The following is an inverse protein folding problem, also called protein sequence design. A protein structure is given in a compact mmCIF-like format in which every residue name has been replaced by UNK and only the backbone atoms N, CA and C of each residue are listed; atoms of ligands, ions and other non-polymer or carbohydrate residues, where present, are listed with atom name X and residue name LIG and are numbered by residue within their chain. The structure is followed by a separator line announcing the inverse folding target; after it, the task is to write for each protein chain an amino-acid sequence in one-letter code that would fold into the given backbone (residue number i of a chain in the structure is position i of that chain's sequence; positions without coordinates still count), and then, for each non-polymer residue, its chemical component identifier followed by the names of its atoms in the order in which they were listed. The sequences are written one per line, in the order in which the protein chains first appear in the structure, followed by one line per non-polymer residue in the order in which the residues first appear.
data_IF_231888312847
#
_entry.id   IF_231888312847
#
_cell.length_a   1.000
_cell.length_b   1.000
_cell.length_c   1.000
_cell.angle_alpha   90.00
_cell.angle_beta   90.00
_cell.angle_gamma   90.00
#
_symmetry.space_group_name_H-M   'P 1'
#
loop_
_entity.id
_entity.type
_entity.pdbx_description
1 polymer ?
#
# COMPACT_ATOMS: atom_id res chain seq x y z
N UNK A 1 29.99 -3.63 27.66
CA UNK A 1 30.27 -2.66 26.68
C UNK A 1 29.26 -1.57 27.05
N UNK A 2 29.45 -0.04 26.49
CA UNK A 2 28.34 0.48 27.08
C UNK A 2 27.61 0.17 25.68
N UNK A 3 26.24 0.26 26.36
CA UNK A 3 24.69 0.36 25.26
C UNK A 3 24.85 1.86 24.41
N UNK A 4 24.57 1.45 23.05
CA UNK A 4 24.68 2.38 22.64
C UNK A 4 22.89 2.85 22.29
N UNK A 5 23.40 4.48 22.34
CA UNK A 5 22.06 5.53 23.18
C UNK A 5 21.79 6.25 21.76
N UNK A 6 20.77 5.94 21.43
CA UNK A 6 19.63 6.34 20.62
C UNK A 6 18.62 7.38 20.95
N UNK A 7 18.61 8.53 19.93
CA UNK A 7 17.56 9.49 20.30
C UNK A 7 16.53 9.49 18.67
N UNK A 8 15.13 9.20 18.42
CA UNK A 8 14.61 8.90 17.70
C UNK A 8 13.76 10.86 17.99
N UNK A 9 13.35 11.37 16.80
CA UNK A 9 12.85 12.09 16.67
C UNK A 9 11.67 12.42 15.55
N UNK A 10 10.51 12.98 16.29
CA UNK A 10 9.47 12.34 15.53
C UNK A 10 8.44 11.00 15.83
N UNK A 11 7.42 10.90 16.53
CA UNK A 11 6.43 9.47 16.82
C UNK A 11 5.38 9.26 15.49
N UNK A 12 5.41 9.89 14.53
CA UNK A 12 5.04 8.99 13.48
C UNK A 12 4.85 7.59 13.36
N UNK A 13 4.63 6.75 12.15
CA UNK A 13 4.72 5.32 12.01
C UNK A 13 6.51 5.43 11.47
N UNK A 14 7.19 5.78 10.67
CA UNK A 14 8.63 5.86 10.63
C UNK A 14 9.40 5.31 12.22
N UNK A 15 8.84 6.59 12.89
CA UNK A 15 9.61 7.15 13.87
C UNK A 15 9.54 5.83 15.13
N UNK A 16 8.25 5.89 15.07
CA UNK A 16 8.17 4.37 16.15
C UNK A 16 8.44 3.23 15.75
N UNK A 17 8.31 2.84 14.47
CA UNK A 17 9.16 1.84 14.05
C UNK A 17 10.78 1.51 14.21
N UNK A 18 11.37 2.86 13.96
CA UNK A 18 12.40 2.70 14.01
C UNK A 18 12.97 2.72 15.73
N UNK A 19 12.05 3.07 16.67
CA UNK A 19 12.45 3.22 17.99
C UNK A 19 12.48 1.64 18.32
N UNK A 20 11.53 0.64 17.67
CA UNK A 20 10.81 -0.07 18.38
C UNK A 20 12.24 -1.07 17.67
N UNK A 21 12.68 -1.41 16.33
CA UNK A 21 13.90 -1.44 16.28
C UNK A 21 15.10 -1.35 16.79
N UNK A 22 15.29 -0.03 17.27
CA UNK A 22 16.61 -0.20 18.15
C UNK A 22 16.58 -0.48 19.23
N UNK A 23 15.49 -0.42 20.19
CA UNK A 23 15.34 -1.27 21.30
C UNK A 23 15.39 -2.85 21.36
N UNK A 24 14.56 -3.42 20.23
CA UNK A 24 15.25 -4.98 20.33
C UNK A 24 16.21 -5.21 19.62
N UNK A 25 17.28 -4.65 18.99
CA UNK A 25 18.72 -4.88 18.89
C UNK A 25 19.21 -4.65 19.81
N UNK A 26 18.77 -3.81 21.45
CA UNK A 26 19.58 -3.63 22.50
C UNK A 26 19.87 -1.78 22.58
N UNK A 27 19.98 -1.22 21.83
CA UNK A 27 20.01 0.37 21.71
C UNK A 27 19.20 0.65 23.00
N UNK A 28 19.80 1.34 24.06
CA UNK A 28 18.86 2.71 24.99
C UNK A 28 18.41 3.50 24.04
N UNK A 29 16.80 3.81 23.31
CA UNK A 29 16.59 4.31 23.04
C UNK A 29 15.43 5.73 23.42
N UNK A 30 15.51 6.50 23.23
CA UNK A 30 14.51 7.86 23.51
C UNK A 30 13.63 8.34 22.44
N UNK A 31 12.78 8.35 22.58
CA UNK A 31 11.54 8.89 21.41
C UNK A 31 11.38 10.70 22.26
N UNK A 32 11.24 11.33 21.24
CA UNK A 32 10.70 12.67 21.33
C UNK A 32 9.90 13.56 20.71
N UNK A 33 8.59 13.25 20.90
CA UNK A 33 7.71 14.25 19.94
C UNK A 33 7.04 15.57 20.52
N UNK A 34 6.90 16.33 19.52
CA UNK A 34 6.53 17.68 20.12
C UNK A 34 4.65 17.96 20.36
N UNK A 35 4.21 17.07 19.85
CA UNK A 35 2.98 17.23 19.96
C UNK A 35 2.47 16.02 21.04
N UNK A 36 1.40 16.59 21.48
CA UNK A 36 0.52 15.64 22.97
C UNK A 36 0.57 14.70 22.57
N UNK A 37 0.68 13.78 21.35
CA UNK A 37 -0.08 12.20 21.11
C UNK A 37 1.08 12.33 20.33
N UNK A 38 1.19 10.98 20.20
CA UNK A 38 1.92 9.60 18.95
C UNK A 38 0.95 9.81 17.91
N UNK A 39 1.66 9.49 16.43
CA UNK A 39 0.92 9.60 15.45
C UNK A 39 1.18 10.04 14.23
N UNK A 40 1.74 10.98 13.96
CA UNK A 40 1.79 11.59 13.01
C UNK A 40 0.80 12.08 12.21
N UNK A 41 1.02 11.53 11.11
CA UNK A 41 0.11 11.71 10.29
C UNK A 41 -1.33 11.03 10.34
N UNK A 42 -0.81 10.16 10.89
CA UNK A 42 -2.32 8.95 11.67
C UNK A 42 -3.05 9.43 12.73
N UNK A 43 -2.39 11.31 13.44
CA UNK A 43 -3.44 11.45 14.56
C UNK A 43 -4.65 11.99 14.11
N UNK A 44 -5.45 12.00 15.67
CA UNK A 44 -6.73 11.92 15.60
C UNK A 44 -7.32 13.30 16.54
N UNK A 45 -7.77 14.08 15.83
CA UNK A 45 -8.56 15.27 16.37
C UNK A 45 -9.50 15.21 17.21
N UNK A 46 -10.04 15.59 18.03
CA UNK A 46 -10.97 15.47 18.89
C UNK A 46 -11.91 17.13 19.38
N UNK A 47 -12.64 17.61 18.35
CA UNK A 47 -13.28 18.67 19.30
C UNK A 47 -14.81 18.47 19.38
N UNK A 48 -15.16 19.72 19.77
CA UNK A 48 -16.63 19.74 20.82
C UNK A 48 -17.33 17.98 20.88
N UNK A 49 -16.77 16.82 21.13
CA UNK A 49 -17.66 15.75 21.30
C UNK A 49 -17.33 14.94 19.88
N UNK A 50 -16.57 16.02 18.48
CA UNK A 50 -16.46 14.90 17.37
C UNK A 50 -14.75 14.40 17.52
N UNK A 51 -15.04 13.11 16.93
CA UNK A 51 -13.75 12.73 16.08
C UNK A 51 -13.16 12.51 14.85
N UNK A 52 -12.43 13.35 14.55
CA UNK A 52 -11.89 13.20 13.29
C UNK A 52 -10.35 12.43 12.80
N UNK A 53 -10.60 11.69 12.40
CA UNK A 53 -9.35 10.44 11.99
C UNK A 53 -8.63 11.39 10.53
N UNK A 54 -7.60 11.80 11.49
CA UNK A 54 -6.71 12.74 9.58
C UNK A 54 -5.62 11.64 9.09
N UNK A 55 -5.62 10.42 9.36
CA UNK A 55 -4.40 9.27 8.77
C UNK A 55 -5.59 8.67 7.54
N UNK A 56 -4.81 7.60 7.86
CA UNK A 56 -4.86 5.98 6.66
C UNK A 56 -6.30 5.17 7.82
N UNK A 57 -7.09 4.99 6.99
CA UNK A 57 -8.20 4.13 7.88
C UNK A 57 -7.98 2.92 7.28
N UNK A 58 -7.43 2.07 6.08
CA UNK A 58 -7.12 0.99 5.48
C UNK A 58 -5.90 0.72 5.58
N UNK A 59 -5.31 -0.11 6.15
CA UNK A 59 -4.14 -1.04 6.08
C UNK A 59 -4.28 -2.28 5.39
N UNK A 60 -3.41 -2.02 4.31
CA UNK A 60 -3.19 -2.96 3.34
C UNK A 60 -2.36 -3.67 3.54
N UNK A 61 -1.00 -3.44 4.75
CA UNK A 61 0.09 -4.45 4.76
C UNK A 61 0.28 -4.40 6.73
N UNK A 62 -0.77 -5.16 6.83
CA UNK A 62 -0.75 -5.57 8.28
C UNK A 62 0.77 -6.48 8.64
N UNK A 63 1.01 -7.35 8.13
CA UNK A 63 2.84 -7.69 8.44
C UNK A 63 3.45 -7.34 8.66
N UNK A 64 3.71 -6.22 8.00
CA UNK A 64 4.64 -4.93 8.69
C UNK A 64 4.68 -4.39 10.23
N UNK A 65 2.76 -3.95 10.61
CA UNK A 65 2.72 -3.29 12.00
C UNK A 65 3.05 -5.12 13.22
N UNK A 66 2.72 -6.57 12.85
CA UNK A 66 2.68 -7.97 13.36
C UNK A 66 4.08 -7.88 13.28
N UNK A 67 5.33 -7.78 12.23
CA UNK A 67 7.18 -7.55 12.47
C UNK A 67 7.35 -7.08 14.13
N UNK A 68 6.69 -5.53 13.91
CA UNK A 68 7.22 -4.67 14.76
C UNK A 68 6.37 -5.34 16.19
N UNK A 69 5.39 -6.04 16.69
CA UNK A 69 4.97 -6.06 17.48
C UNK A 69 5.11 -7.79 17.90
N UNK A 70 6.06 -8.30 17.21
CA UNK A 70 7.20 -9.75 17.31
C UNK A 70 8.00 -9.36 17.21
N UNK A 71 8.90 -8.00 17.40
CA UNK A 71 10.39 -7.88 17.48
C UNK A 71 10.48 -7.32 18.99
N UNK A 72 8.98 -6.91 19.33
CA UNK A 72 9.11 -6.41 20.67
C UNK A 72 8.78 -7.15 21.84
N UNK A 73 8.44 -8.48 20.91
CA UNK A 73 8.13 -9.75 22.11
C UNK A 73 6.67 -10.12 22.33
N UNK A 74 5.63 -9.38 21.71
CA UNK A 74 4.42 -9.32 21.64
C UNK A 74 3.63 -9.53 20.37
N UNK A 75 2.46 -10.06 20.98
CA UNK A 75 1.42 -10.06 19.94
C UNK A 75 0.58 -8.82 19.12
N UNK A 76 0.52 -8.63 18.18
CA UNK A 76 -0.34 -7.63 17.83
C UNK A 76 -2.02 -7.72 18.14
N UNK A 77 -2.30 -8.67 18.30
CA UNK A 77 -3.94 -9.22 17.94
C UNK A 77 -4.15 -8.77 19.92
N UNK A 78 -3.27 -8.95 20.79
CA UNK A 78 -3.30 -8.03 22.15
C UNK A 78 -4.14 -6.65 22.45
N UNK A 79 -3.66 -5.98 21.30
CA UNK A 79 -3.32 -4.24 21.16
C UNK A 79 -4.12 -4.11 19.95
N UNK A 80 -4.47 -4.66 19.09
CA UNK A 80 -5.11 -3.62 17.75
C UNK A 80 -5.90 -5.16 17.17
N UNK A 81 -7.34 -4.88 17.10
CA UNK A 81 -8.15 -5.54 16.54
C UNK A 81 -8.44 -5.11 15.06
N UNK A 82 -8.35 -5.60 13.54
CA UNK A 82 -8.09 -5.54 12.46
C UNK A 82 -9.77 -6.12 11.93
N UNK A 83 -10.27 -5.49 11.63
CA UNK A 83 -11.47 -5.69 11.04
C UNK A 83 -11.26 -5.68 9.53
N UNK A 84 -11.91 -6.43 8.47
CA UNK A 84 -12.17 -6.60 7.67
C UNK A 84 -13.27 -5.50 6.55
N UNK A 85 -12.76 -4.55 5.39
CA UNK A 85 -13.27 -3.72 5.05
C UNK A 85 -14.31 -4.09 3.83
N UNK A 86 -15.06 -4.20 3.87
CA UNK A 86 -16.16 -4.71 2.15
C UNK A 86 -17.04 -4.15 1.80
N UNK A 87 -17.54 -3.14 0.82
CA UNK A 87 -16.54 -3.15 -0.05
C UNK A 87 -15.26 -2.09 0.46
N UNK A 88 -13.84 -2.52 -0.10
CA UNK A 88 -13.20 -1.24 -0.12
C UNK A 88 -13.36 -0.28 -0.21
N UNK A 89 -13.91 -0.18 -1.88
CA UNK A 89 -13.48 1.49 -2.42
C UNK A 89 -15.58 1.00 -2.79
N UNK A 90 -16.49 1.87 -3.47
CA UNK A 90 -17.65 1.95 -4.29
C UNK A 90 -17.26 3.36 -4.95
N UNK A 91 -17.34 2.82 -6.57
CA UNK A 91 -17.04 3.62 -7.31
C UNK A 91 -18.72 4.10 -8.15
N UNK A 92 -18.91 5.14 -8.63
CA UNK A 92 -19.56 5.97 -9.35
C UNK A 92 -19.66 6.66 -10.29
N UNK A 93 -20.17 6.44 -11.32
CA UNK A 93 -19.81 7.11 -12.89
C UNK A 93 -21.20 8.03 -13.24
N UNK A 94 -21.11 9.05 -13.59
CA UNK A 94 -22.53 9.95 -14.27
C UNK A 94 -23.58 9.54 -14.83
N UNK A 95 -23.00 8.61 -15.57
CA UNK A 95 -23.77 7.12 -16.38
C UNK A 95 -25.16 6.13 -15.65
N UNK A 96 -24.99 6.47 -14.36
CA UNK A 96 -25.42 5.14 -13.43
C UNK A 96 -24.67 4.82 -12.82
N UNK A 97 -23.34 4.03 -13.60
CA UNK A 97 -22.47 2.59 -13.28
C UNK A 97 -22.12 2.80 -12.17
N UNK A 98 -21.87 1.56 -11.16
CA UNK A 98 -21.58 1.35 -9.84
C UNK A 98 -20.73 0.13 -10.21
N UNK A 99 -19.55 0.18 -9.08
CA UNK A 99 -18.96 -0.64 -8.90
C UNK A 99 -18.59 -0.91 -7.81
N UNK A 100 -18.07 -2.07 -7.17
CA UNK A 100 -17.75 -2.41 -5.45
C UNK A 100 -16.45 -3.08 -5.58
N UNK A 101 -15.70 -2.92 -5.48
CA UNK A 101 -14.24 -2.94 -5.31
C UNK A 101 -13.78 -3.90 -3.53
N UNK A 102 -13.42 -4.96 -4.14
CA UNK A 102 -12.81 -5.54 -2.52
C UNK A 102 -12.01 -7.03 -2.78
N UNK A 103 -11.36 -7.83 -2.06
CA UNK A 103 -10.55 -8.68 -1.62
C UNK A 103 -11.30 -10.29 -2.61
N UNK A 104 -12.67 -10.05 -2.57
CA UNK A 104 -12.85 -11.46 -3.34
C UNK A 104 -13.04 -10.89 -4.64
N UNK A 105 -12.04 -12.24 -5.00
CA UNK A 105 -11.53 -11.94 -6.87
C UNK A 105 -13.61 -12.70 -7.41
N UNK A 106 -13.65 -13.31 -7.16
CA UNK A 106 -14.86 -14.00 -7.46
C UNK A 106 -16.30 -13.02 -7.44
N UNK A 107 -16.52 -11.73 -6.48
CA UNK A 107 -17.42 -10.82 -6.68
C UNK A 107 -16.81 -9.74 -7.87
N UNK A 108 -15.65 -9.68 -8.06
CA UNK A 108 -14.56 -8.79 -8.77
C UNK A 108 -15.04 -9.55 -10.07
N UNK A 109 -14.80 -10.52 -10.80
CA UNK A 109 -15.27 -11.04 -11.99
C UNK A 109 -16.48 -11.04 -11.90
N UNK A 110 -17.47 -11.53 -11.67
CA UNK A 110 -18.98 -11.54 -11.83
C UNK A 110 -19.08 -9.90 -12.05
N UNK A 111 -18.74 -8.85 -11.21
CA UNK A 111 -18.97 -7.61 -11.63
C UNK A 111 -18.22 -7.04 -12.79
N UNK A 112 -16.87 -7.49 -13.26
CA UNK A 112 -16.99 -7.38 -14.79
C UNK A 112 -17.19 -8.19 -15.60
N UNK A 113 -18.00 -9.09 -15.41
CA UNK A 113 -18.71 -10.27 -16.40
C UNK A 113 -19.93 -9.48 -17.07
N UNK A 114 -20.84 -8.96 -15.89
CA UNK A 114 -21.88 -8.26 -16.59
C UNK A 114 -21.44 -6.83 -16.91
N UNK A 115 -20.55 -6.24 -17.14
CA UNK A 115 -19.94 -5.15 -17.43
C UNK A 115 -19.70 -5.22 -19.14
N UNK A 116 -18.67 -6.42 -19.27
CA UNK A 116 -17.61 -6.58 -20.11
C UNK A 116 -17.07 -8.35 -20.30
N UNK A 117 -18.04 -9.07 -20.61
CA UNK A 117 -17.52 -10.31 -20.25
C UNK A 117 -16.32 -10.96 -21.06
N UNK A 118 -15.61 -9.89 -22.25
CA UNK A 118 -14.80 -10.12 -22.69
C UNK A 118 -13.44 -9.29 -22.13
N UNK A 119 -13.21 -8.89 -21.03
CA UNK A 119 -12.28 -7.89 -20.46
C UNK A 119 -12.36 -9.26 -18.79
N UNK A 120 -12.92 -9.95 -18.89
CA UNK A 120 -12.51 -10.99 -17.54
C UNK A 120 -11.46 -12.12 -17.48
N UNK A 121 -11.11 -12.26 -18.47
CA UNK A 121 -9.40 -13.23 -19.12
C UNK A 121 -8.60 -11.39 -19.27
N UNK A 122 -8.83 -10.68 -19.61
CA UNK A 122 -8.01 -9.22 -19.72
C UNK A 122 -7.68 -9.35 -17.84
N UNK A 123 -8.58 -9.51 -17.43
CA UNK A 123 -8.33 -8.76 -15.74
C UNK A 123 -7.13 -9.76 -15.33
N UNK A 124 -7.46 -10.81 -15.50
CA UNK A 124 -6.61 -12.09 -14.69
C UNK A 124 -5.52 -12.13 -15.45
N UNK A 125 -4.91 -11.88 -16.73
CA UNK A 125 -3.64 -11.43 -17.14
C UNK A 125 -2.94 -10.02 -16.20
N UNK A 126 -4.15 -9.22 -16.40
CA UNK A 126 -3.65 -8.01 -15.47
C UNK A 126 -3.27 -8.31 -14.07
N UNK A 127 -3.98 -9.00 -12.99
CA UNK A 127 -3.44 -9.80 -11.57
C UNK A 127 -2.59 -10.42 -11.93
N UNK A 128 -1.69 -11.33 -12.45
CA UNK A 128 -1.16 -12.24 -12.79
C UNK A 128 0.29 -11.33 -13.30
N UNK A 129 0.42 -10.11 -14.19
CA UNK A 129 1.51 -8.68 -14.45
C UNK A 129 1.85 -7.96 -12.62
N UNK A 130 0.30 -8.00 -12.22
CA UNK A 130 0.68 -7.19 -10.75
C UNK A 130 1.23 -8.00 -9.73
N UNK A 131 1.15 -9.16 -9.78
CA UNK A 131 1.70 -10.33 -9.20
C UNK A 131 3.07 -10.21 -9.40
N UNK A 132 3.55 -10.39 -10.73
CA UNK A 132 4.72 -10.52 -11.02
C UNK A 132 5.43 -8.71 -10.54
N UNK A 133 4.81 -7.72 -10.53
CA UNK A 133 5.08 -6.45 -9.75
C UNK A 133 5.53 -6.56 -8.46
N UNK A 134 4.62 -7.20 -7.78
CA UNK A 134 4.68 -7.22 -5.91
C UNK A 134 5.37 -8.21 -5.75
N UNK A 135 6.00 -8.98 -6.06
CA UNK A 135 7.08 -9.93 -6.01
C UNK A 135 8.25 -9.50 -6.49
N UNK A 136 8.45 -8.72 -7.29
CA UNK A 136 9.77 -7.86 -7.59
C UNK A 136 9.95 -6.49 -6.95
N UNK A 137 8.98 -5.89 -6.92
CA UNK A 137 9.23 -4.36 -6.14
C UNK A 137 8.79 -4.82 -5.09
N UNK A 138 7.97 -5.19 -4.22
CA UNK A 138 7.55 -5.34 -2.84
C UNK A 138 8.32 -6.53 -2.08
N UNK A 139 8.30 -7.62 -2.19
CA UNK A 139 8.92 -8.57 -1.77
C UNK A 139 10.25 -8.51 -1.49
N UNK A 140 10.61 -8.09 -2.77
CA UNK A 140 12.49 -8.34 -3.05
C UNK A 140 13.25 -6.89 -2.44
N UNK A 141 12.31 -5.87 -2.96
CA UNK A 141 13.53 -4.19 -2.66
C UNK A 141 12.88 -3.43 -1.79
N UNK A 142 11.24 -3.64 -0.79
CA UNK A 142 11.15 -2.74 -0.10
C UNK A 142 11.77 -2.33 0.75
N UNK A 143 12.72 -3.22 1.70
CA UNK A 143 13.89 -3.60 2.55
C UNK A 143 15.16 -3.22 1.70
N UNK A 144 15.59 -2.60 0.48
CA UNK A 144 16.54 -2.27 0.09
C UNK A 144 16.57 -0.68 0.07
N UNK A 145 17.92 -0.47 1.01
CA UNK A 145 17.82 1.14 0.80
C UNK A 145 18.59 1.48 -0.77
N UNK A 146 17.83 2.21 -1.28
CA UNK A 146 18.96 3.11 -2.37
C UNK A 146 19.41 3.78 -2.00
N UNK A 147 20.73 3.76 -1.31
CA UNK A 147 21.77 5.13 -0.98
C UNK A 147 22.48 5.91 -2.03
N UNK A 148 22.84 4.92 -3.17
CA UNK A 148 23.51 5.30 -4.19
C UNK A 148 23.14 4.85 -5.80
N UNK A 149 23.39 5.38 -6.43
CA UNK A 149 23.20 5.52 -7.82
C UNK A 149 23.35 4.08 -8.26
N UNK A 150 24.29 2.82 -7.92
CA UNK A 150 24.64 1.67 -7.84
C UNK A 150 23.33 0.71 -7.70
N UNK A 151 23.33 0.92 -6.37
CA UNK A 151 21.85 0.21 -6.58
C UNK A 151 20.39 0.36 -7.43
N UNK A 152 20.59 1.36 -7.93
CA UNK A 152 19.48 1.55 -8.76
C UNK A 152 19.76 1.58 -10.24
N UNK A 153 21.02 1.20 -10.68
CA UNK A 153 21.44 0.47 -12.02
C UNK A 153 21.23 -0.93 -11.80
N UNK A 154 21.44 -1.47 -11.01
CA UNK A 154 21.37 -2.90 -10.20
C UNK A 154 19.67 -3.59 -10.51
N UNK A 155 18.86 -2.62 -10.64
CA UNK A 155 17.64 -3.13 -10.71
C UNK A 155 16.89 -2.61 -12.15
N UNK A 156 17.64 -2.12 -12.71
CA UNK A 156 16.78 -1.40 -14.32
C UNK A 156 16.69 -2.74 -15.25
N UNK A 157 17.57 -3.86 -15.15
CA UNK A 157 16.79 -5.11 -16.25
C UNK A 157 15.51 -5.72 -15.47
N UNK A 158 15.61 -5.36 -14.44
CA UNK A 158 13.82 -5.37 -13.71
C UNK A 158 12.67 -4.67 -14.05
N UNK A 159 12.91 -3.54 -13.34
CA UNK A 159 12.15 -2.62 -13.95
C UNK A 159 11.62 -2.50 -15.48
N UNK A 160 12.79 -3.21 -16.35
CA UNK A 160 12.72 -2.88 -18.27
C UNK A 160 11.47 -3.79 -18.02
N UNK A 161 12.02 -5.39 -17.65
CA UNK A 161 11.35 -6.25 -17.87
C UNK A 161 10.04 -6.26 -17.43
N UNK A 162 9.57 -5.77 -16.58
CA UNK A 162 7.94 -5.18 -15.63
C UNK A 162 7.74 -4.18 -16.61
N UNK A 163 8.38 -3.24 -17.46
CA UNK A 163 7.89 -2.61 -18.24
C UNK A 163 7.28 -1.04 -17.15
N UNK A 164 8.41 -0.68 -16.11
CA UNK A 164 7.94 0.36 -15.24
C UNK A 164 8.14 1.57 -16.04
N UNK A 165 8.32 1.71 -17.23
CA UNK A 165 8.32 2.92 -18.11
C UNK A 165 7.38 3.10 -19.01
N UNK A 166 6.09 2.07 -18.49
CA UNK A 166 4.79 2.56 -18.95
C UNK A 166 4.02 3.37 -17.88
N UNK A 167 2.77 3.95 -17.92
CA UNK A 167 1.59 4.27 -16.75
C UNK A 167 1.23 3.27 -16.57
N UNK A 168 0.42 3.44 -15.23
CA UNK A 168 -0.73 2.52 -14.76
C UNK A 168 -1.64 2.70 -15.59
N UNK A 169 -2.34 3.49 -16.03
CA UNK A 169 -3.47 3.96 -17.26
C UNK A 169 -3.02 2.43 -18.27
N UNK A 170 -1.76 2.82 -19.10
CA UNK A 170 -1.71 2.20 -20.49
C UNK A 170 -1.25 1.20 -20.35
N UNK A 171 -0.90 0.05 -18.94
CA UNK A 171 -0.59 -1.05 -18.43
C UNK A 171 -2.17 -1.75 -18.37
N UNK A 172 -2.84 -1.10 -17.56
CA UNK A 172 -4.18 -1.56 -17.38
C UNK A 172 -5.00 -1.41 -19.21
N UNK A 173 -5.19 -0.53 -20.30
CA UNK A 173 -5.20 -0.56 -20.52
C UNK A 173 -4.85 -1.32 -22.17
N UNK A 174 -3.74 -2.46 -21.77
CA UNK A 174 -3.59 -3.44 -22.87
C UNK A 174 -3.98 -4.62 -22.68
N UNK A 175 -4.93 -4.94 -21.25
CA UNK A 175 -5.46 -5.99 -20.68
C UNK A 175 -6.97 -5.66 -20.65
N UNK A 176 -7.48 -4.37 -20.61
CA UNK A 176 -8.95 -4.24 -19.99
C UNK A 176 -9.34 -3.43 -21.24
N UNK A 177 -10.50 -3.61 -21.86
CA UNK A 177 -11.06 -2.70 -23.20
C UNK A 177 -12.15 -1.52 -22.86
N UNK A 178 -13.29 -1.72 -21.51
CA UNK A 178 -14.10 -1.24 -21.29
C UNK A 178 -13.20 0.05 -20.45
N UNK A 179 -14.11 1.18 -20.89
CA UNK A 179 -13.40 2.67 -20.21
C UNK A 179 -13.70 2.84 -18.56
N UNK A 180 -14.67 2.11 -18.24
CA UNK A 180 -14.92 2.02 -16.70
C UNK A 180 -14.05 1.67 -16.27
N UNK A 181 -13.78 0.30 -16.56
CA UNK A 181 -12.80 -0.84 -15.90
C UNK A 181 -11.10 -0.41 -16.26
N UNK A 182 -10.98 0.20 -16.78
CA UNK A 182 -9.84 1.10 -16.97
C UNK A 182 -9.61 2.35 -16.47
N UNK A 183 -10.94 2.65 -15.97
CA UNK A 183 -10.34 3.94 -14.90
C UNK A 183 -10.01 3.10 -13.35
N UNK A 184 -11.41 2.43 -13.15
CA UNK A 184 -11.38 1.23 -12.05
C UNK A 184 -9.81 0.81 -11.50
N UNK A 185 -9.36 0.56 -12.77
CA UNK A 185 -8.35 -0.88 -12.08
C UNK A 185 -6.98 0.38 -12.54
N UNK A 186 -6.66 1.81 -12.36
CA UNK A 186 -5.97 2.67 -12.92
C UNK A 186 -6.25 3.69 -11.44
N UNK A 187 -6.55 3.64 -10.94
CA UNK A 187 -7.23 5.04 -9.93
C UNK A 187 -6.25 4.82 -8.54
N UNK A 188 -6.05 3.52 -8.53
CA UNK A 188 -5.16 3.25 -7.61
C UNK A 188 -3.76 3.95 -7.12
N UNK A 189 -3.16 4.84 -8.47
CA UNK A 189 -2.27 5.58 -8.36
C UNK A 189 -2.45 6.76 -7.82
N UNK A 190 -4.01 6.89 -7.23
CA UNK A 190 -4.41 8.17 -6.44
C UNK A 190 -4.08 8.23 -4.73
N UNK A 191 -3.47 6.79 -4.35
CA UNK A 191 -3.66 6.07 -3.07
C UNK A 191 -1.55 7.19 -2.92
N UNK A 192 -0.86 7.23 -3.90
CA UNK A 192 -0.03 7.45 -3.77
C UNK A 192 0.21 8.97 -4.01
N UNK A 193 -0.72 9.62 -4.67
CA UNK A 193 -0.79 11.14 -5.45
C UNK A 193 -0.26 11.10 -6.54
N UNK A 194 -0.68 10.46 -7.51
CA UNK A 194 0.09 9.96 -8.76
C UNK A 194 -1.21 10.27 -9.72
N UNK A 195 -0.95 10.77 -10.81
CA UNK A 195 -1.66 10.67 -12.28
C UNK A 195 -1.62 9.15 -12.54
N UNK A 196 -2.80 8.65 -12.82
CA UNK A 196 -2.94 7.15 -14.04
C UNK A 196 -1.90 7.01 -14.98
N UNK A 197 -2.25 7.99 -15.83
CA UNK A 197 -1.74 8.71 -17.38
C UNK A 197 0.01 8.60 -16.81
N UNK A 198 0.77 8.98 -15.81
CA UNK A 198 2.09 9.18 -15.73
C UNK A 198 2.52 8.33 -14.75
N UNK A 199 2.28 8.08 -13.41
CA UNK A 199 2.59 7.15 -12.56
C UNK A 199 3.01 6.06 -13.45
N UNK A 200 4.31 5.35 -12.75
CA UNK A 200 4.56 4.05 -13.56
C UNK A 200 3.68 2.66 -13.31
N UNK A 201 3.75 2.04 -13.99
CA UNK A 201 3.19 1.16 -13.90
C UNK A 201 3.55 -0.13 -12.88
N UNK A 202 4.43 0.15 -12.25
CA UNK A 202 5.14 -0.35 -10.83
C UNK A 202 3.65 0.00 -9.72
N UNK A 203 3.34 0.97 -9.65
CA UNK A 203 2.38 0.61 -8.25
C UNK A 203 0.67 0.40 -8.92
N UNK A 204 0.83 -0.73 -9.94
CA UNK A 204 -0.17 -2.01 -10.04
C UNK A 204 -0.07 -3.07 -9.02
N UNK A 205 1.11 -2.74 -8.18
CA UNK A 205 0.90 -3.78 -7.08
C UNK A 205 0.51 -3.23 -5.91
N UNK A 206 -0.74 -2.46 -5.61
CA UNK A 206 -1.50 -1.86 -4.77
C UNK A 206 -2.80 -3.16 -5.37
N UNK A 207 -3.11 -3.72 -6.33
CA UNK A 207 -3.75 -4.80 -6.11
C UNK A 207 -3.75 -5.99 -5.60
N UNK A 208 -2.26 -6.47 -5.38
CA UNK A 208 -2.11 -7.26 -4.41
C UNK A 208 -2.05 -6.96 -3.10
N UNK A 209 -1.49 -5.82 -2.79
CA UNK A 209 -1.70 -5.70 -1.19
C UNK A 209 -3.03 -5.84 -0.72
N UNK A 210 -4.13 -5.18 -1.96
CA UNK A 210 -5.55 -5.21 -0.91
C UNK A 210 -6.33 -6.66 -1.20
N UNK A 211 -5.66 -7.88 -1.66
CA UNK A 211 -6.19 -9.11 -1.96
C UNK A 211 -5.86 -9.77 -0.66
#
# INVERSE_FOLDING_TARGET
MAKVRAAVVGSGFGGLALAIRLQAAGCRTMLFEKRDQAGGRAYVYRDQGFTFDAGPTVITAPDCLRELFTLAGRSMDDYIELLPVNPFYRLFWEDGYRFDYSADQALIERQIEKKSQADVAGYRQFLKYSEEVFREGYEKLAHVPFLNWSSMVSVAPQLIRLKAYRSVYSMVAKHVRDPHLRQLFSFHSLLVGGNPFTTTSIYTLIHCLER
#
